data_IF_142640308100
#
_entry.id   IF_142640308100
#
_cell.length_a   1.000
_cell.length_b   1.000
_cell.length_c   1.000
_cell.angle_alpha   90.00
_cell.angle_beta   90.00
_cell.angle_gamma   90.00
#
_symmetry.space_group_name_H-M   'P 1'
#
loop_
_entity.id
_entity.type
_entity.pdbx_description
1 polymer ?
#
# COMPACT_ATOMS: atom_id res chain seq x y z
N UNK A 1 -27.84 39.32 21.05
CA UNK A 1 -26.18 38.22 20.96
C UNK A 1 -26.37 36.93 20.47
N UNK A 2 -27.16 36.45 20.34
CA UNK A 2 -27.70 34.81 19.86
C UNK A 2 -27.32 35.21 18.78
N UNK A 3 -27.74 35.72 17.47
CA UNK A 3 -27.45 35.62 16.18
C UNK A 3 -25.91 35.52 15.75
N UNK A 4 -25.36 36.20 16.40
CA UNK A 4 -23.82 36.67 16.71
C UNK A 4 -23.37 35.65 17.27
N UNK A 5 -23.43 34.45 17.87
CA UNK A 5 -23.09 33.37 18.85
C UNK A 5 -23.43 32.00 17.79
N UNK A 6 -24.34 32.61 17.30
CA UNK A 6 -25.12 31.36 15.87
C UNK A 6 -23.98 31.48 14.97
N UNK A 7 -23.66 32.51 14.10
CA UNK A 7 -23.06 32.68 13.11
C UNK A 7 -21.13 32.20 13.60
N UNK A 8 -20.80 32.53 14.81
CA UNK A 8 -19.41 32.00 15.60
C UNK A 8 -19.68 30.93 15.28
N UNK A 9 -20.48 29.77 15.99
CA UNK A 9 -21.07 28.60 15.96
C UNK A 9 -20.61 27.76 14.42
N UNK A 10 -20.82 28.25 13.82
CA UNK A 10 -21.27 27.97 12.35
C UNK A 10 -20.24 28.33 11.61
N UNK A 11 -18.96 29.20 11.99
CA UNK A 11 -17.53 29.30 11.37
C UNK A 11 -17.05 28.20 11.92
N UNK A 12 -16.87 28.46 13.58
CA UNK A 12 -16.26 27.13 13.67
C UNK A 12 -16.72 25.62 13.15
N UNK A 13 -17.87 25.45 12.88
CA UNK A 13 -18.28 24.11 12.35
C UNK A 13 -17.63 24.18 11.35
N UNK A 14 -17.90 25.10 10.21
CA UNK A 14 -16.87 25.47 8.84
C UNK A 14 -15.42 25.16 9.34
N UNK A 15 -15.20 25.66 9.71
CA UNK A 15 -13.67 25.38 10.00
C UNK A 15 -12.92 24.34 10.85
N UNK A 16 -13.37 23.58 11.61
CA UNK A 16 -13.75 22.40 11.94
C UNK A 16 -13.53 21.20 11.07
N UNK A 17 -14.84 21.16 10.05
CA UNK A 17 -14.75 20.42 8.55
C UNK A 17 -13.66 20.90 7.87
N UNK A 18 -13.34 21.79 7.69
CA UNK A 18 -11.75 22.22 6.82
C UNK A 18 -10.80 21.12 7.09
N UNK A 19 -10.88 21.25 8.67
CA UNK A 19 -9.58 20.82 9.29
C UNK A 19 -9.83 19.51 9.50
N UNK A 20 -10.97 18.69 9.57
CA UNK A 20 -11.28 17.20 9.57
C UNK A 20 -10.67 16.55 8.47
N UNK A 21 -10.46 17.17 7.32
CA UNK A 21 -10.56 16.81 5.96
C UNK A 21 -12.29 16.64 5.44
N UNK A 22 -12.37 15.37 4.42
CA UNK A 22 -12.99 14.98 3.47
C UNK A 22 -13.31 13.53 4.69
N UNK A 23 -14.23 12.59 4.81
CA UNK A 23 -14.60 11.72 5.49
C UNK A 23 -14.26 10.59 4.58
N UNK A 24 -13.18 10.14 5.20
CA UNK A 24 -12.18 8.78 4.47
C UNK A 24 -13.13 7.72 4.17
N UNK A 25 -12.85 7.24 3.01
CA UNK A 25 -13.84 5.97 2.83
C UNK A 25 -13.13 4.47 3.66
N UNK A 26 -14.01 3.71 3.56
CA UNK A 26 -13.73 2.51 4.23
C UNK A 26 -12.63 1.74 3.60
N UNK A 27 -12.38 1.76 2.50
CA UNK A 27 -10.86 1.30 1.33
C UNK A 27 -10.09 2.00 2.66
N UNK A 28 -9.88 3.75 2.25
CA UNK A 28 -8.25 4.24 3.19
C UNK A 28 -8.02 4.33 3.92
N UNK A 29 -9.64 3.42 5.52
CA UNK A 29 -9.12 3.38 6.65
C UNK A 29 -8.41 2.27 6.80
N UNK A 30 -8.51 1.18 6.04
CA UNK A 30 -8.56 -0.26 6.04
C UNK A 30 -6.98 -0.07 5.32
N UNK A 31 -6.69 0.49 4.44
CA UNK A 31 -5.35 0.69 4.06
C UNK A 31 -4.55 1.53 5.36
N UNK A 32 -4.90 2.51 5.26
CA UNK A 32 -4.12 3.28 6.83
C UNK A 32 -4.15 2.40 8.32
N UNK A 33 -4.71 1.23 8.04
CA UNK A 33 -4.68 0.31 9.14
C UNK A 33 -3.36 -0.60 9.02
N UNK A 34 -3.24 -1.14 7.46
CA UNK A 34 -2.59 -2.36 7.34
C UNK A 34 -1.19 -1.95 6.31
N UNK A 35 -1.29 -0.60 5.97
CA UNK A 35 -0.30 0.31 4.92
C UNK A 35 -0.17 1.58 5.29
N UNK A 36 0.47 1.69 6.67
CA UNK A 36 0.49 2.96 7.17
C UNK A 36 1.01 3.65 6.06
N UNK A 37 1.26 5.46 5.79
CA UNK A 37 1.93 6.22 5.23
C UNK A 37 2.91 6.95 6.52
N UNK A 38 1.93 7.50 7.52
CA UNK A 38 2.56 8.16 8.37
C UNK A 38 2.38 7.42 9.44
N UNK A 39 3.55 7.46 10.52
CA UNK A 39 3.44 6.86 12.07
C UNK A 39 2.85 7.37 13.18
N UNK A 40 2.62 9.03 12.81
CA UNK A 40 2.56 9.92 13.29
C UNK A 40 0.99 10.10 14.16
N UNK A 41 0.00 9.72 13.22
CA UNK A 41 -1.67 10.49 12.91
C UNK A 41 -2.34 8.88 13.19
N UNK A 42 -1.66 7.72 13.74
CA UNK A 42 -2.47 6.67 14.19
C UNK A 42 -2.85 6.29 15.95
N UNK A 43 -3.51 7.61 16.46
CA UNK A 43 -3.43 7.31 17.85
C UNK A 43 -4.50 5.92 18.05
N UNK A 44 -5.08 5.55 17.27
CA UNK A 44 -6.08 5.06 17.85
C UNK A 44 -6.29 3.12 17.27
N UNK A 45 -5.25 2.82 16.16
CA UNK A 45 -5.35 1.46 15.37
C UNK A 45 -4.24 0.45 16.54
N UNK A 46 -4.60 -0.39 16.72
CA UNK A 46 -3.64 -1.63 17.81
C UNK A 46 -1.99 -2.24 16.99
N UNK A 47 -1.43 -1.29 17.66
CA UNK A 47 0.36 -1.69 17.67
C UNK A 47 0.54 -3.01 17.03
N UNK A 48 -0.33 -3.75 17.28
CA UNK A 48 -0.13 -5.36 16.61
C UNK A 48 -0.32 -4.96 14.91
N UNK A 49 -0.74 -4.77 14.03
CA UNK A 49 -0.52 -4.53 13.07
C UNK A 49 0.28 -3.75 12.03
N UNK A 50 1.01 -3.16 13.20
CA UNK A 50 2.43 -2.54 13.01
C UNK A 50 3.26 -3.32 12.94
N UNK A 51 3.60 -4.23 13.92
CA UNK A 51 5.15 -5.05 13.97
C UNK A 51 4.24 -6.21 12.90
N UNK A 52 3.86 -6.43 12.27
CA UNK A 52 3.20 -7.98 11.35
C UNK A 52 3.92 -7.64 10.31
N UNK A 53 4.88 -8.76 10.31
CA UNK A 53 5.76 -9.11 8.91
C UNK A 53 4.58 -8.56 7.74
N UNK A 54 3.41 -9.09 7.34
CA UNK A 54 2.37 -9.21 6.20
C UNK A 54 1.46 -8.61 6.77
N UNK A 55 0.56 -8.59 5.75
CA UNK A 55 -1.22 -8.70 5.74
C UNK A 55 -1.77 -9.58 5.46
N UNK A 56 -2.53 -9.69 7.20
CA UNK A 56 -3.42 -10.74 6.70
C UNK A 56 -4.14 -11.27 5.91
N UNK A 57 -4.19 -12.30 5.63
CA UNK A 57 -4.79 -13.10 4.43
C UNK A 57 -6.35 -12.62 4.28
N UNK A 58 -7.34 -12.47 5.92
CA UNK A 58 -8.38 -12.21 4.96
C UNK A 58 -8.41 -10.45 4.87
N UNK A 59 -7.74 -10.01 5.04
CA UNK A 59 -7.30 -8.84 4.81
C UNK A 59 -7.22 -8.34 3.04
N UNK A 60 -6.27 -8.89 2.85
CA UNK A 60 -5.41 -9.51 1.43
C UNK A 60 -7.06 -9.66 0.30
N UNK A 61 -7.84 -11.02 1.05
CA UNK A 61 -9.16 -11.09 -0.09
C UNK A 61 -10.29 -10.04 0.34
N UNK A 62 -10.28 -9.13 1.33
CA UNK A 62 -11.09 -7.86 1.23
C UNK A 62 -10.91 -6.78 -0.02
N UNK A 63 -9.31 -6.73 0.33
CA UNK A 63 -8.92 -5.81 -0.60
C UNK A 63 -8.83 -6.10 -2.26
N UNK A 64 -8.59 -7.12 -2.39
CA UNK A 64 -8.55 -8.00 -3.90
C UNK A 64 -10.57 -8.11 -4.16
N UNK A 65 -11.19 -8.27 -3.45
CA UNK A 65 -12.69 -7.66 -3.72
C UNK A 65 -12.69 -6.45 -3.93
N UNK A 66 -12.51 -5.40 -3.38
CA UNK A 66 -12.85 -4.20 -3.52
C UNK A 66 -12.24 -3.72 -4.43
N UNK A 67 -10.66 -4.42 -5.28
CA UNK A 67 -10.71 -3.72 -6.32
C UNK A 67 -11.90 -3.89 -7.64
N UNK A 68 -12.84 -4.67 -7.62
CA UNK A 68 -14.12 -4.86 -8.40
C UNK A 68 -14.79 -3.25 -8.97
N UNK A 69 -14.48 -2.34 -7.31
CA UNK A 69 -15.18 -1.38 -7.09
C UNK A 69 -14.52 -0.35 -7.81
N UNK A 70 -15.42 0.58 -8.57
CA UNK A 70 -14.11 1.70 -9.75
C UNK A 70 -13.93 2.73 -8.66
N UNK A 71 -14.43 2.76 -7.68
CA UNK A 71 -13.91 4.07 -6.93
C UNK A 71 -13.12 3.52 -5.91
N UNK A 72 -13.37 2.52 -5.17
CA UNK A 72 -12.03 2.04 -4.45
C UNK A 72 -10.99 1.17 -5.11
N UNK A 73 -10.72 0.79 -5.91
CA UNK A 73 -9.79 0.31 -6.68
C UNK A 73 -8.75 1.16 -6.80
N UNK A 74 -8.78 2.54 -7.31
CA UNK A 74 -7.59 3.83 -7.35
C UNK A 74 -7.09 4.03 -6.62
N UNK A 75 -7.64 4.27 -4.82
CA UNK A 75 -7.15 4.35 -3.70
C UNK A 75 -6.19 3.02 -3.27
N UNK A 76 -6.42 1.42 -3.92
CA UNK A 76 -6.10 1.11 -3.33
C UNK A 76 -4.46 0.74 -3.98
N UNK A 77 -4.63 0.92 -5.44
CA UNK A 77 -3.55 0.80 -6.05
C UNK A 77 -2.52 1.94 -5.76
N UNK A 78 -3.10 3.26 -5.61
CA UNK A 78 -2.26 5.04 -5.26
C UNK A 78 -1.69 4.44 -3.87
N UNK A 79 -2.37 4.10 -3.27
CA UNK A 79 -1.45 3.67 -2.00
C UNK A 79 -0.67 2.61 -2.06
N UNK A 80 -0.35 1.57 -2.86
CA UNK A 80 0.61 0.56 -3.36
C UNK A 80 1.86 1.25 -3.78
N UNK A 81 1.25 1.98 -5.20
CA UNK A 81 2.55 3.05 -5.50
C UNK A 81 2.95 3.53 -5.20
N UNK A 82 2.20 4.30 -4.21
CA UNK A 82 3.22 5.66 -3.18
C UNK A 82 4.04 5.17 -2.17
N UNK A 83 4.00 3.69 -1.59
CA UNK A 83 4.75 3.13 -1.06
C UNK A 83 5.91 2.34 -2.09
N UNK A 84 5.81 1.89 -3.03
CA UNK A 84 6.59 1.25 -3.90
C UNK A 84 8.02 2.81 -4.47
N UNK A 85 7.20 3.84 -4.74
CA UNK A 85 7.86 5.12 -5.19
C UNK A 85 8.76 5.93 -4.04
N UNK A 86 7.90 6.48 -2.95
CA UNK A 86 8.40 7.46 -1.81
C UNK A 86 8.74 6.98 -0.48
N UNK A 87 8.37 5.57 -0.54
CA UNK A 87 8.51 4.90 0.89
C UNK A 87 9.58 3.91 0.39
N UNK A 88 10.30 3.77 -0.28
CA UNK A 88 11.74 2.57 -1.05
C UNK A 88 12.63 2.35 0.67
N UNK A 89 12.71 3.16 1.42
CA UNK A 89 13.67 3.11 2.50
C UNK A 89 13.07 2.25 3.56
N UNK A 90 11.93 1.96 3.31
CA UNK A 90 10.83 1.28 4.52
C UNK A 90 11.32 0.15 3.80
N UNK A 91 11.78 -1.06 4.08
CA UNK A 91 12.14 -2.41 3.72
C UNK A 91 10.96 -3.42 3.71
N UNK A 92 10.54 -3.27 4.95
CA UNK A 92 9.05 -3.97 5.62
C UNK A 92 7.90 -3.43 4.73
N UNK A 93 7.48 -2.24 4.70
CA UNK A 93 6.39 -1.03 4.08
C UNK A 93 6.03 -1.65 2.52
N UNK A 94 7.39 -1.40 1.51
CA UNK A 94 7.76 -2.53 0.73
C UNK A 94 7.69 -3.83 0.43
N UNK A 95 7.94 -4.41 1.25
CA UNK A 95 7.34 -5.86 1.34
C UNK A 95 6.20 -6.02 1.22
N UNK A 96 4.95 -5.07 2.24
CA UNK A 96 3.49 -5.42 2.34
C UNK A 96 2.96 -5.23 1.17
N UNK A 97 3.69 -3.68 0.20
CA UNK A 97 3.12 -3.50 -0.42
C UNK A 97 3.31 -4.48 -1.80
N UNK A 98 4.21 -5.02 -2.00
CA UNK A 98 4.91 -5.66 -3.37
C UNK A 98 3.71 -7.12 -3.20
N UNK A 99 3.99 -7.95 -1.93
CA UNK A 99 3.20 -8.85 -1.48
C UNK A 99 1.67 -8.58 -1.91
N UNK A 100 1.03 -7.65 -1.18
CA UNK A 100 -0.27 -6.93 -1.76
C UNK A 100 -0.47 -6.88 -3.17
N UNK A 101 0.73 -6.35 -3.90
CA UNK A 101 0.25 -6.47 -4.97
C UNK A 101 -0.03 -8.02 -6.27
N UNK A 102 1.15 -8.63 -5.65
CA UNK A 102 1.45 -9.60 -6.02
C UNK A 102 -0.20 -10.68 -6.07
N UNK A 103 -0.66 -10.59 -4.67
CA UNK A 103 -2.08 -11.29 -4.66
C UNK A 103 -3.15 -10.22 -5.40
N UNK A 104 -3.32 -9.08 -5.39
CA UNK A 104 -4.05 -8.83 -6.15
C UNK A 104 -4.03 -9.04 -7.68
N UNK A 105 -3.05 -9.09 -8.48
CA UNK A 105 -2.84 -9.18 -9.71
C UNK A 105 -2.97 -10.66 -9.83
N UNK A 106 -3.12 -12.12 -9.18
CA UNK A 106 -3.51 -13.05 -9.16
C UNK A 106 -5.11 -13.20 -8.93
N UNK A 107 -5.63 -11.84 -7.78
CA UNK A 107 -7.01 -12.36 -7.14
C UNK A 107 -8.29 -11.58 -7.26
N UNK A 108 -7.09 -10.11 -8.29
CA UNK A 108 -8.31 -8.88 -8.05
C UNK A 108 -8.66 -8.79 -9.42
N UNK A 109 -9.21 -7.47 -9.24
CA UNK A 109 -9.54 -6.86 -10.49
C UNK A 109 -8.24 -7.35 -11.61
N UNK A 110 -9.37 -7.07 -12.79
CA UNK A 110 -8.34 -7.22 -14.31
C UNK A 110 -7.35 -5.57 -14.02
N UNK A 111 -8.22 -4.66 -14.10
CA UNK A 111 -7.80 -2.74 -13.91
C UNK A 111 -6.81 -3.28 -13.12
N UNK A 112 -6.39 -4.10 -12.22
CA UNK A 112 -4.78 -4.22 -11.53
C UNK A 112 -3.68 -4.18 -12.77
N UNK A 113 -4.07 -5.29 -12.70
CA UNK A 113 -2.73 -5.92 -14.04
C UNK A 113 -2.72 -5.16 -15.02
N UNK A 114 -3.94 -4.27 -15.65
CA UNK A 114 -3.47 -3.47 -16.72
C UNK A 114 -2.90 -1.91 -16.21
N UNK A 115 -2.71 -1.68 -14.98
CA UNK A 115 -2.04 -0.68 -14.57
C UNK A 115 -0.82 -1.04 -14.60
N UNK A 116 -0.40 -2.32 -13.69
CA UNK A 116 1.08 -2.71 -13.74
C UNK A 116 1.43 -3.28 -14.94
N UNK A 117 0.91 -3.40 -15.68
CA UNK A 117 1.44 -3.24 -17.32
C UNK A 117 1.49 -2.27 -18.02
N UNK A 118 1.43 -1.00 -17.67
CA UNK A 118 1.69 0.07 -18.15
C UNK A 118 3.05 0.79 -18.01
N UNK A 119 3.64 1.23 -19.24
CA UNK A 119 5.27 1.02 -19.61
C UNK A 119 5.83 1.34 -18.60
N UNK A 120 5.64 3.09 -17.47
CA UNK A 120 6.49 3.50 -16.75
C UNK A 120 5.97 2.26 -15.54
N UNK A 121 5.03 1.66 -15.35
CA UNK A 121 4.91 1.10 -14.09
C UNK A 121 5.77 -0.25 -14.39
N UNK A 122 5.26 -0.69 -15.52
CA UNK A 122 6.78 -2.25 -15.65
C UNK A 122 8.06 -2.40 -15.80
N UNK A 123 8.00 -0.84 -16.13
CA UNK A 123 9.97 -0.84 -16.69
C UNK A 123 10.21 -0.24 -14.86
N UNK A 124 9.43 0.32 -14.09
CA UNK A 124 10.30 0.45 -12.41
C UNK A 124 9.86 -0.70 -11.79
N UNK A 125 9.23 -1.62 -11.86
CA UNK A 125 9.08 -3.12 -11.65
C UNK A 125 10.01 -4.03 -11.67
N UNK A 126 10.05 -3.50 -13.22
CA UNK A 126 11.63 -4.62 -13.49
C UNK A 126 13.31 -3.73 -13.16
N UNK A 127 13.08 -2.78 -12.96
CA UNK A 127 14.26 -2.09 -12.40
C UNK A 127 14.16 -2.31 -10.89
N UNK A 128 12.99 -2.04 -10.35
CA UNK A 128 13.11 -2.62 -9.15
C UNK A 128 13.58 -4.01 -8.55
N UNK A 129 13.35 -4.55 -9.38
CA UNK A 129 13.80 -6.37 -8.97
C UNK A 129 15.39 -6.22 -9.08
N UNK A 130 15.64 -5.73 -10.17
CA UNK A 130 17.13 -5.50 -11.03
C UNK A 130 18.18 -5.05 -9.43
N UNK A 131 17.38 -3.69 -8.42
CA UNK A 131 18.20 -2.66 -7.96
C UNK A 131 17.58 -3.65 -6.51
N UNK A 132 16.99 -4.42 -5.91
CA UNK A 132 16.78 -4.90 -4.88
C UNK A 132 17.54 -6.22 -4.44
N UNK A 133 17.27 -7.10 -5.52
CA UNK A 133 18.43 -8.10 -5.59
C UNK A 133 19.27 -7.49 -5.99
N UNK A 134 20.37 -6.61 -5.98
CA UNK A 134 21.89 -6.27 -5.88
C UNK A 134 22.47 -6.14 -4.83
N UNK A 135 21.71 -5.37 -3.40
CA UNK A 135 21.76 -5.40 -2.35
C UNK A 135 21.55 -6.94 -1.54
N UNK A 136 20.96 -7.95 -1.84
CA UNK A 136 20.51 -8.90 -1.44
C UNK A 136 22.31 -9.86 -2.16
N UNK A 137 21.96 -9.81 -3.31
CA UNK A 137 23.43 -10.55 -3.74
C UNK A 137 25.11 -9.78 -3.13
N UNK A 138 24.81 -8.98 -2.81
CA UNK A 138 25.65 -8.65 -1.99
C UNK A 138 25.33 -8.93 -0.62
N UNK A 139 24.85 -9.24 0.24
CA UNK A 139 24.58 -9.89 1.55
C UNK A 139 25.09 -11.29 1.75
N UNK A 140 24.98 -12.15 0.52
CA UNK A 140 25.95 -13.42 0.74
C UNK A 140 27.28 -13.05 0.56
N UNK A 141 28.04 -11.93 0.69
CA UNK A 141 29.83 -12.19 0.80
C UNK A 141 30.16 -11.87 2.39
N UNK A 142 29.24 -11.21 3.16
CA UNK A 142 29.17 -11.27 4.67
C UNK A 142 28.57 -11.93 5.77
N UNK A 143 27.12 -12.34 5.95
CA UNK A 143 26.16 -12.67 6.47
C UNK A 143 25.60 -14.37 6.05
N UNK A 144 25.66 -15.46 6.71
CA UNK A 144 25.20 -16.69 6.39
C UNK A 144 23.94 -17.12 7.14
N UNK A 145 23.26 -16.52 7.67
CA UNK A 145 22.10 -16.67 8.28
C UNK A 145 20.55 -15.59 8.48
N UNK A 146 20.43 -14.74 7.73
CA UNK A 146 19.83 -13.79 7.49
C UNK A 146 19.02 -13.64 6.33
N UNK A 147 18.06 -14.03 5.56
CA UNK A 147 17.55 -13.64 4.78
C UNK A 147 16.32 -13.51 4.48
N UNK A 148 16.66 -11.63 4.15
CA UNK A 148 15.16 -11.02 4.10
C UNK A 148 14.31 -11.34 2.93
N UNK A 149 14.93 -11.90 2.30
CA UNK A 149 14.75 -11.85 0.47
C UNK A 149 14.65 -12.73 -0.28
N UNK A 150 14.59 -14.19 0.59
CA UNK A 150 14.29 -15.34 -0.27
C UNK A 150 12.83 -15.41 -0.36
N UNK A 151 12.08 -14.31 0.09
CA UNK A 151 10.32 -14.56 0.11
C UNK A 151 9.50 -13.79 -1.89
N UNK A 152 10.99 -13.21 -2.65
CA UNK A 152 11.01 -12.70 -3.70
C UNK A 152 11.68 -13.22 -4.78
N UNK A 153 11.49 -14.54 -5.59
CA UNK A 153 12.11 -15.26 -6.38
C UNK A 153 11.26 -14.94 -7.87
N UNK A 154 12.16 -14.46 -8.46
CA UNK A 154 12.35 -13.94 -10.00
C UNK A 154 10.74 -15.11 -10.60
N UNK A 155 10.82 -16.41 -10.23
CA UNK A 155 9.70 -17.44 -10.52
C UNK A 155 8.48 -17.06 -10.94
N UNK A 156 7.86 -16.45 -10.12
CA UNK A 156 6.40 -16.08 -9.26
C UNK A 156 6.37 -15.10 -10.34
N UNK A 157 7.05 -13.86 -10.56
CA UNK A 157 6.75 -12.61 -10.96
C UNK A 157 6.77 -12.70 -12.74
N UNK A 158 7.62 -13.26 -13.14
CA UNK A 158 7.96 -13.52 -14.53
C UNK A 158 7.06 -14.18 -15.17
N UNK A 159 6.75 -15.53 -14.41
CA UNK A 159 5.46 -16.41 -15.35
C UNK A 159 4.06 -15.94 -15.13
N UNK A 160 3.92 -15.34 -14.39
CA UNK A 160 2.68 -13.78 -14.67
C UNK A 160 2.57 -12.95 -15.43
N UNK A 161 3.89 -12.74 -15.93
CA UNK A 161 3.65 -11.59 -17.47
C UNK A 161 3.54 -12.30 -18.30
N UNK A 162 4.42 -13.92 -19.13
CA UNK A 162 4.25 -14.71 -20.07
C UNK A 162 3.52 -15.21 -20.43
N UNK A 163 2.53 -15.69 -19.46
CA UNK A 163 1.30 -16.87 -19.56
C UNK A 163 -0.23 -16.06 -19.91
N UNK A 164 0.07 -15.55 -20.37
CA UNK A 164 -1.67 -14.91 -21.17
C UNK A 164 -1.56 -13.76 -22.47
#
# INVERSE_FOLDING_TARGET
MDRLRAAFDEVVEIVKMAFNGEPKSPVEELLDQYLPLNEENIVSFSAKNRQAVAIPAFIMNDLASRTNNVVDCPYIQMRIWEILIDHQHNPNMMKKALNLLQYLIINGSPQVLKDCRQSSRSSFLTELAGDYNKYEYEQYEFSQQLDIGAGLTLAEVADCMTAV
#
